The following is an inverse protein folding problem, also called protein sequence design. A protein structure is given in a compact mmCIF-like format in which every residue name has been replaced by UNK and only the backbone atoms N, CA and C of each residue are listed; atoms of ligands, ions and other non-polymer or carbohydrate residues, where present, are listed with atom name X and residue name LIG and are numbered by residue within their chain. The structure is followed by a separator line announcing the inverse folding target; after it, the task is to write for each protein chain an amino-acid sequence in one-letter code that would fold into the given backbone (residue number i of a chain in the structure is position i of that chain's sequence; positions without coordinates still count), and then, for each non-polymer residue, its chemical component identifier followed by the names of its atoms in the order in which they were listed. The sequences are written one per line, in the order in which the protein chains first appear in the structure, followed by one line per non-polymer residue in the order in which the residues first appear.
data_IF_997437249100
#
_entry.id   IF_997437249100
#
_cell.length_a   1.000
_cell.length_b   1.000
_cell.length_c   1.000
_cell.angle_alpha   90.00
_cell.angle_beta   90.00
_cell.angle_gamma   90.00
#
_symmetry.space_group_name_H-M   'P 1'
#
loop_
_entity.id
_entity.type
_entity.pdbx_description
1 polymer ?
#
# COMPACT_ATOMS: atom_id res chain seq x y z
N UNK A 1 6.60 5.98 -8.65
CA UNK A 1 5.21 6.02 -9.02
C UNK A 1 5.38 7.56 -10.10
N UNK A 2 4.45 7.25 -11.22
CA UNK A 2 4.23 8.29 -12.10
C UNK A 2 3.22 9.40 -11.39
N UNK A 3 3.38 10.39 -12.05
CA UNK A 3 2.80 12.11 -11.38
C UNK A 3 1.13 12.13 -11.26
N UNK A 4 0.66 12.33 -9.83
CA UNK A 4 -0.70 12.11 -9.83
C UNK A 4 -1.14 13.93 -9.03
N UNK A 5 -1.57 14.20 -9.12
CA UNK A 5 -2.52 15.05 -8.07
C UNK A 5 -2.83 14.62 -6.85
N UNK A 6 -2.64 15.15 -6.01
CA UNK A 6 -2.55 15.19 -4.53
C UNK A 6 -4.25 15.10 -3.94
N UNK A 7 -5.13 15.76 -4.67
CA UNK A 7 -6.48 15.53 -4.65
C UNK A 7 -7.02 14.16 -4.75
N UNK A 8 -6.19 13.57 -6.33
CA UNK A 8 -6.52 11.98 -6.35
C UNK A 8 -5.81 11.22 -5.39
N UNK A 9 -4.55 11.39 -4.77
CA UNK A 9 -3.93 10.51 -4.10
C UNK A 9 -4.35 10.48 -2.84
N UNK A 10 -5.51 11.81 -2.02
CA UNK A 10 -5.34 11.96 -0.63
C UNK A 10 -7.31 11.42 -0.85
N UNK A 11 -7.80 11.59 -1.44
CA UNK A 11 -9.36 11.44 -1.63
C UNK A 11 -9.45 10.11 -0.37
N UNK A 12 -10.33 10.80 0.39
CA UNK A 12 -10.90 9.97 1.56
C UNK A 12 -10.16 9.98 2.40
N UNK A 13 -8.77 10.46 2.69
CA UNK A 13 -8.06 11.13 3.85
C UNK A 13 -8.56 12.26 4.29
N UNK A 14 -8.58 12.90 3.43
CA UNK A 14 -8.84 14.44 3.68
C UNK A 14 -10.39 15.18 3.56
N UNK A 15 -10.69 16.15 4.33
CA UNK A 15 -12.33 16.31 3.85
C UNK A 15 -12.16 17.20 2.43
N UNK A 16 -13.16 17.28 1.65
CA UNK A 16 -13.63 18.49 0.66
C UNK A 16 -13.23 19.89 1.35
N UNK A 17 -11.74 20.46 0.04
CA UNK A 17 -11.76 21.80 0.21
C UNK A 17 -10.13 22.20 1.50
N UNK A 18 -10.21 21.20 2.02
CA UNK A 18 -8.66 20.82 2.71
C UNK A 18 -7.31 21.44 2.05
N UNK A 19 -7.02 20.87 0.67
CA UNK A 19 -6.94 21.17 -0.28
C UNK A 19 -6.69 22.49 -0.89
N UNK A 20 -5.74 23.06 -0.30
CA UNK A 20 -5.54 24.80 -1.10
C UNK A 20 -4.88 25.13 -2.44
N UNK A 21 -4.16 23.92 -2.72
CA UNK A 21 -3.15 23.95 -3.96
C UNK A 21 -3.57 22.32 -4.25
N UNK A 22 -3.10 21.66 -5.47
CA UNK A 22 -3.36 20.67 -6.03
C UNK A 22 -1.85 20.31 -6.51
N UNK A 23 -0.85 20.06 -5.91
CA UNK A 23 0.33 19.98 -6.18
C UNK A 23 0.23 18.58 -7.30
N UNK A 24 1.08 18.35 -7.96
CA UNK A 24 1.51 16.81 -8.72
C UNK A 24 2.48 15.83 -7.55
N UNK A 25 2.42 15.02 -7.02
CA UNK A 25 2.90 14.11 -6.23
C UNK A 25 3.55 13.10 -6.83
N UNK A 26 4.74 12.47 -7.11
CA UNK A 26 5.78 11.87 -7.53
C UNK A 26 6.35 10.70 -6.54
N UNK A 27 6.53 10.64 -4.95
CA UNK A 27 6.91 10.05 -4.45
C UNK A 27 5.73 10.11 -2.99
N UNK A 28 5.51 8.78 -2.62
CA UNK A 28 5.41 8.50 -1.03
C UNK A 28 6.11 7.50 -0.65
N UNK A 29 6.76 8.64 0.70
CA UNK A 29 7.83 8.08 1.34
C UNK A 29 7.54 7.70 2.78
N UNK A 30 8.28 6.61 3.45
CA UNK A 30 8.06 6.30 4.86
C UNK A 30 9.76 6.88 5.63
N UNK A 31 10.51 7.04 4.65
CA UNK A 31 12.04 7.31 4.69
C UNK A 31 12.18 8.78 4.60
N UNK A 32 12.69 9.59 5.63
CA UNK A 32 13.42 10.86 5.98
C UNK A 32 14.12 10.98 4.92
N UNK A 33 15.22 10.23 4.56
CA UNK A 33 16.38 10.65 3.92
C UNK A 33 16.00 10.24 2.14
N UNK A 34 14.90 9.94 1.87
CA UNK A 34 14.44 9.79 0.65
C UNK A 34 12.65 11.30 0.52
N UNK A 35 13.29 11.90 1.08
CA UNK A 35 12.20 13.37 1.12
C UNK A 35 13.02 14.31 0.09
N UNK A 36 12.47 14.39 -1.04
CA UNK A 36 12.40 15.50 -1.79
C UNK A 36 11.11 16.23 -2.25
N UNK A 37 11.73 17.70 -3.19
CA UNK A 37 10.63 18.25 -3.43
C UNK A 37 9.24 17.78 -4.37
N UNK A 38 8.56 18.10 -3.37
CA UNK A 38 6.65 17.47 -3.95
C UNK A 38 6.32 15.81 -3.38
N UNK A 39 7.40 15.11 -2.53
CA UNK A 39 6.71 14.26 -2.23
C UNK A 39 5.56 14.29 -0.83
N UNK A 40 4.76 13.61 -0.59
CA UNK A 40 3.89 13.71 0.75
C UNK A 40 5.20 12.25 1.49
N UNK A 41 5.39 12.97 2.78
CA UNK A 41 6.08 11.97 3.63
C UNK A 41 5.27 11.41 4.94
N UNK A 42 5.15 10.07 4.90
CA UNK A 42 4.30 9.25 6.14
C UNK A 42 5.01 9.43 7.30
N UNK A 43 4.17 9.90 8.23
CA UNK A 43 5.16 9.14 9.64
C UNK A 43 4.61 8.18 10.40
N UNK A 44 5.11 7.53 10.76
CA UNK A 44 4.71 6.06 11.58
C UNK A 44 5.31 6.55 13.09
N UNK A 45 4.82 6.22 13.52
CA UNK A 45 4.88 5.78 15.34
C UNK A 45 6.17 4.84 15.40
N UNK A 46 7.23 5.01 15.84
CA UNK A 46 7.98 4.03 16.28
C UNK A 46 8.55 3.79 17.53
N UNK A 47 9.57 2.31 18.24
CA UNK A 47 9.93 2.49 19.41
C UNK A 47 11.13 3.05 19.63
N UNK A 48 11.90 3.35 18.49
CA UNK A 48 13.57 4.09 18.61
C UNK A 48 13.23 5.33 17.87
N UNK A 49 13.04 5.18 17.01
CA UNK A 49 12.46 6.33 16.16
C UNK A 49 11.20 6.67 15.66
N UNK A 50 10.25 8.07 16.30
CA UNK A 50 9.06 8.37 15.71
C UNK A 50 8.97 9.21 14.45
N UNK A 51 8.72 8.54 13.82
CA UNK A 51 8.76 9.18 12.11
C UNK A 51 8.12 10.70 12.77
N UNK A 52 7.36 10.84 13.39
CA UNK A 52 6.88 12.64 13.66
C UNK A 52 7.98 13.58 14.06
N UNK A 53 8.85 12.63 14.25
CA UNK A 53 10.33 13.61 15.07
C UNK A 53 10.80 14.62 13.20
N UNK A 54 10.32 13.96 12.38
CA UNK A 54 11.09 14.00 11.04
C UNK A 54 10.01 14.87 10.36
N UNK A 55 8.38 15.14 10.36
CA UNK A 55 7.57 15.65 9.78
C UNK A 55 8.08 17.63 9.29
N UNK A 56 8.52 18.00 10.46
CA UNK A 56 8.74 19.63 9.79
C UNK A 56 10.36 19.43 9.20
N UNK A 57 11.00 19.14 9.30
CA UNK A 57 11.87 18.82 8.38
C UNK A 57 11.69 17.97 6.89
N UNK A 58 10.95 17.68 7.21
CA UNK A 58 10.43 16.39 5.86
C UNK A 58 9.49 17.92 4.51
N UNK A 59 9.02 18.87 5.66
CA UNK A 59 8.73 19.96 5.03
C UNK A 59 9.49 21.30 4.69
N UNK A 60 10.29 21.43 5.57
CA UNK A 60 11.82 22.43 5.05
C UNK A 60 12.52 21.74 3.59
N UNK A 61 12.78 20.22 3.51
CA UNK A 61 13.27 19.87 2.37
C UNK A 61 12.68 19.28 1.12
N UNK A 62 11.08 20.15 1.49
CA UNK A 62 10.23 20.54 0.12
C UNK A 62 8.85 19.49 0.20
N UNK A 63 9.02 19.06 0.54
CA UNK A 63 7.42 17.60 1.10
C UNK A 63 6.36 18.82 0.55
N UNK A 64 5.77 18.09 0.27
CA UNK A 64 3.94 18.81 -0.71
C UNK A 64 2.95 18.80 0.82
N UNK A 65 3.01 17.36 1.25
CA UNK A 65 2.01 17.34 2.89
C UNK A 65 3.29 16.28 3.72
N UNK A 66 2.95 16.39 4.94
CA UNK A 66 3.11 15.15 5.78
C UNK A 66 1.87 14.54 5.96
N UNK A 67 1.67 13.31 6.42
CA UNK A 67 0.47 12.31 6.82
C UNK A 67 1.78 12.19 8.63
N UNK A 68 0.53 12.54 9.46
CA UNK A 68 0.96 12.30 10.80
C UNK A 68 -0.27 11.80 11.91
N UNK A 69 -0.36 11.46 12.84
CA UNK A 69 -1.37 10.44 13.65
C UNK A 69 -1.76 11.36 14.62
N UNK A 70 -1.06 12.65 14.97
CA UNK A 70 -1.41 13.84 15.60
C UNK A 70 -0.75 15.21 14.96
N UNK A 71 -1.68 16.33 15.85
CA UNK A 71 -0.30 18.06 15.41
C UNK A 71 1.12 17.57 15.65
N UNK A 72 1.92 18.02 14.59
CA UNK A 72 3.39 18.43 15.17
C UNK A 72 3.45 19.60 15.29
N UNK A 73 4.70 19.94 16.00
CA UNK A 73 5.39 21.27 16.30
C UNK A 73 5.71 21.62 15.31
N UNK A 74 5.72 22.79 14.35
CA UNK A 74 6.15 22.98 13.23
C UNK A 74 5.63 22.44 11.93
N UNK A 75 4.80 21.99 12.21
CA UNK A 75 4.24 21.68 10.77
C UNK A 75 2.80 22.29 10.67
N UNK A 76 2.37 23.11 9.95
CA UNK A 76 1.18 23.52 9.36
C UNK A 76 0.49 22.63 9.19
N UNK A 77 -1.31 23.31 9.84
CA UNK A 77 -1.88 22.50 9.70
C UNK A 77 -2.84 22.31 8.07
N UNK A 78 -2.43 23.39 7.67
CA UNK A 78 -2.79 23.15 5.66
C UNK A 78 -1.88 22.34 5.08
N UNK A 79 -0.55 22.15 5.75
CA UNK A 79 0.19 20.79 5.31
C UNK A 79 0.45 19.38 5.79
N UNK A 80 -0.73 19.53 6.90
CA UNK A 80 -0.30 18.11 7.83
C UNK A 80 -1.93 17.16 7.52
N UNK A 81 -1.28 16.36 6.80
CA UNK A 81 -2.67 14.80 6.62
C UNK A 81 -3.31 14.72 7.98
N UNK A 82 -4.02 14.62 8.84
CA UNK A 82 -4.32 14.31 10.34
C UNK A 82 -4.90 12.60 9.79
N UNK A 83 -4.26 11.65 9.94
CA UNK A 83 -4.59 10.47 9.98
C UNK A 83 -4.38 9.45 11.44
N UNK A 84 -5.81 9.18 12.19
CA UNK A 84 -4.68 8.16 13.25
C UNK A 84 -3.94 6.95 13.30
N UNK A 85 -4.18 6.70 11.53
CA UNK A 85 -3.72 5.21 11.49
C UNK A 85 -2.56 5.53 10.02
N UNK A 86 -1.34 5.49 10.20
CA UNK A 86 -1.00 6.16 9.19
C UNK A 86 -0.22 4.79 8.04
N UNK A 87 -0.81 3.60 8.64
CA UNK A 87 -1.38 2.07 7.82
C UNK A 87 -2.38 2.12 7.20
N UNK A 88 -3.57 2.61 7.60
CA UNK A 88 -4.79 2.88 6.78
C UNK A 88 -4.54 4.44 5.73
N UNK A 89 -3.70 5.20 5.69
CA UNK A 89 -3.37 6.32 5.00
C UNK A 89 -2.65 5.90 4.01
N UNK A 90 -1.75 5.01 4.36
CA UNK A 90 -0.53 4.41 3.27
C UNK A 90 -1.60 3.32 2.01
N UNK A 91 -2.35 2.54 2.98
CA UNK A 91 -3.36 1.82 1.92
C UNK A 91 -4.53 2.56 1.26
N UNK A 92 -4.79 3.62 1.64
CA UNK A 92 -5.74 4.34 0.69
C UNK A 92 -5.20 5.65 -0.16
N UNK A 93 -3.82 5.64 -0.29
CA UNK A 93 -3.06 6.45 -1.29
C UNK A 93 -2.51 5.28 -1.95
N UNK A 94 -2.36 4.12 -1.66
CA UNK A 94 -1.78 3.01 -2.59
C UNK A 94 -3.26 2.53 -3.06
N UNK A 95 -4.10 2.20 -2.47
CA UNK A 95 -5.11 2.23 -3.32
C UNK A 95 -5.86 3.27 -4.69
N UNK A 96 -6.33 4.53 -4.15
CA UNK A 96 -6.41 5.35 -5.35
C UNK A 96 -5.32 6.12 -6.01
N UNK A 97 -4.13 5.57 -5.84
CA UNK A 97 -3.12 5.80 -6.74
C UNK A 97 -3.30 4.19 -8.16
N UNK A 98 -3.54 3.26 -7.79
CA UNK A 98 -3.56 2.00 -8.39
C UNK A 98 -5.13 2.20 -9.61
N UNK A 99 -5.99 3.19 -8.93
CA UNK A 99 -7.26 3.09 -9.62
C UNK A 99 -6.82 4.28 -10.98
N UNK A 100 -5.84 4.72 -10.74
CA UNK A 100 -5.74 5.20 -11.77
C UNK A 100 -5.11 4.52 -12.81
N UNK A 101 -4.72 3.38 -13.33
CA UNK A 101 -4.42 2.26 -13.92
C UNK A 101 -5.16 0.92 -14.03
N UNK A 102 -5.03 0.58 -14.98
CA UNK A 102 -6.29 -0.93 -15.33
C UNK A 102 -5.32 -2.15 -15.95
N UNK A 103 -4.24 -2.76 -15.20
CA UNK A 103 -3.37 -3.57 -15.10
C UNK A 103 -4.43 -4.74 -15.31
N UNK A 104 -3.67 -6.66 -15.56
CA UNK A 104 -4.49 -7.48 -14.99
C UNK A 104 -3.58 -7.75 -14.08
N UNK A 105 -4.42 -7.98 -12.94
CA UNK A 105 -3.87 -7.74 -11.56
C UNK A 105 -4.10 -9.95 -10.81
N UNK A 106 -3.14 -10.27 -10.71
CA UNK A 106 -3.01 -11.47 -9.97
C UNK A 106 -3.13 -11.54 -8.65
N UNK A 107 -3.69 -11.86 -7.70
CA UNK A 107 -3.60 -11.69 -6.33
C UNK A 107 -2.57 -13.27 -5.45
N UNK A 108 -1.85 -13.71 -4.83
CA UNK A 108 -1.41 -14.75 -4.24
C UNK A 108 -1.38 -14.56 -3.02
N UNK A 109 -2.16 -15.96 -2.45
CA UNK A 109 -1.64 -15.87 -0.75
C UNK A 109 -1.53 -17.38 -0.58
N UNK A 110 -1.60 -17.68 0.48
CA UNK A 110 -1.29 -19.23 1.32
C UNK A 110 -1.04 -19.17 2.53
N UNK A 111 -0.56 -20.26 2.71
CA UNK A 111 0.59 -20.87 4.37
C UNK A 111 1.69 -20.94 3.95
N UNK A 112 1.80 -21.74 2.71
CA UNK A 112 3.32 -22.07 1.90
C UNK A 112 3.22 -21.45 0.62
N UNK A 113 4.39 -21.15 -0.10
CA UNK A 113 4.30 -21.44 -1.82
C UNK A 113 4.04 -19.71 -2.22
N UNK A 114 3.48 -18.86 -1.57
CA UNK A 114 2.86 -17.80 -2.02
C UNK A 114 4.56 -17.05 -3.10
N UNK A 115 5.72 -16.69 -2.27
CA UNK A 115 6.44 -16.34 -2.81
C UNK A 115 6.84 -17.40 -3.96
N UNK A 116 7.26 -18.18 -4.43
CA UNK A 116 7.29 -19.01 -5.40
C UNK A 116 6.45 -18.72 -6.45
N UNK A 117 5.23 -19.25 -6.13
CA UNK A 117 4.02 -19.14 -7.33
C UNK A 117 4.14 -17.39 -7.83
N UNK A 118 4.08 -16.57 -6.79
CA UNK A 118 4.48 -14.94 -7.29
C UNK A 118 5.47 -14.96 -7.91
N UNK A 119 6.65 -15.61 -8.10
CA UNK A 119 7.62 -15.62 -9.12
C UNK A 119 7.65 -16.36 -10.70
N UNK A 120 6.77 -17.44 -9.99
CA UNK A 120 6.09 -18.35 -11.54
C UNK A 120 5.48 -17.75 -12.66
N UNK A 121 4.63 -17.11 -11.85
CA UNK A 121 3.44 -16.11 -11.98
C UNK A 121 3.65 -15.15 -12.96
N UNK A 122 4.60 -14.53 -12.17
CA UNK A 122 4.94 -12.91 -12.61
C UNK A 122 6.31 -13.56 -13.88
N UNK A 123 7.00 -14.52 -13.88
CA UNK A 123 7.94 -15.01 -15.21
C UNK A 123 6.79 -15.17 -16.15
N UNK A 124 5.89 -16.27 -16.06
CA UNK A 124 4.84 -16.46 -16.67
C UNK A 124 4.07 -15.30 -17.91
N UNK A 125 3.75 -13.89 -17.01
CA UNK A 125 3.63 -13.17 -17.96
C UNK A 125 4.06 -12.06 -18.43
N UNK A 126 5.27 -12.20 -17.99
CA UNK A 126 6.43 -11.08 -18.42
C UNK A 126 6.73 -11.62 -20.16
N UNK A 127 6.13 -12.55 -20.31
CA UNK A 127 6.12 -13.00 -21.68
C UNK A 127 5.07 -12.64 -22.68
N UNK A 128 4.00 -11.87 -22.32
CA UNK A 128 2.67 -11.47 -22.78
C UNK A 128 2.97 -9.73 -22.36
N UNK A 129 3.86 -9.60 -21.32
CA UNK A 129 3.48 -7.91 -21.47
C UNK A 129 4.22 -7.03 -20.20
N UNK A 130 4.39 -5.90 -20.22
CA UNK A 130 4.92 -5.53 -18.69
C UNK A 130 4.34 -5.52 -17.88
N UNK A 131 5.33 -6.66 -16.98
CA UNK A 131 4.76 -7.39 -15.78
C UNK A 131 5.35 -6.39 -14.84
N UNK A 132 4.90 -6.09 -13.06
CA UNK A 132 5.43 -5.96 -12.21
C UNK A 132 4.75 -6.95 -11.16
N UNK A 133 5.34 -7.09 -10.16
CA UNK A 133 5.13 -7.97 -8.90
C UNK A 133 5.70 -7.17 -7.70
N UNK A 134 5.22 -7.94 -6.11
CA UNK A 134 5.34 -8.00 -5.35
C UNK A 134 6.80 -8.31 -4.92
N UNK A 135 7.92 -7.08 -4.58
CA UNK A 135 9.18 -7.19 -4.36
C UNK A 135 9.59 -7.70 -2.76
N UNK A 136 10.46 -8.63 -2.73
CA UNK A 136 10.99 -9.32 -1.39
C UNK A 136 9.68 -9.87 -0.53
N UNK A 137 9.41 -9.39 0.30
CA UNK A 137 8.13 -9.95 1.51
C UNK A 137 7.45 -8.34 1.65
N UNK A 138 7.18 -7.66 1.16
CA UNK A 138 6.11 -6.42 0.80
C UNK A 138 4.96 -6.51 0.77
N UNK A 139 4.37 -8.02 1.35
CA UNK A 139 2.97 -8.36 1.07
C UNK A 139 1.63 -8.06 2.23
N UNK A 140 2.38 -6.94 2.86
CA UNK A 140 1.91 -6.50 4.03
C UNK A 140 0.74 -4.96 4.36
N UNK A 141 0.08 -4.36 4.88
CA UNK A 141 -0.37 -3.25 4.50
C UNK A 141 0.37 -1.66 4.37
N UNK A 142 1.62 -2.38 4.81
CA UNK A 142 2.87 -1.51 4.11
C UNK A 142 3.54 -1.39 3.22
N UNK A 143 4.08 -2.68 2.91
CA UNK A 143 4.70 -3.27 1.88
C UNK A 143 3.90 -2.96 0.52
N UNK A 144 2.72 -3.63 0.25
CA UNK A 144 1.70 -3.39 -0.37
C UNK A 144 1.19 -2.19 -0.91
N UNK A 145 0.72 -1.74 -0.67
CA UNK A 145 1.10 0.30 -1.23
C UNK A 145 2.47 0.48 -1.80
N UNK A 146 3.31 0.28 -1.46
CA UNK A 146 4.26 0.79 -2.22
C UNK A 146 4.47 -0.07 -3.50
N UNK A 147 3.93 -1.70 -3.40
CA UNK A 147 3.71 -1.95 -4.78
C UNK A 147 3.03 -1.66 -6.11
N UNK A 148 1.82 -1.30 -5.25
CA UNK A 148 0.67 -0.41 -6.47
C UNK A 148 0.80 0.68 -6.85
N UNK A 149 1.99 1.37 -6.00
CA UNK A 149 2.93 3.15 -6.40
C UNK A 149 3.63 2.54 -7.79
N UNK A 150 3.83 1.18 -7.49
CA UNK A 150 4.68 1.39 -8.91
C UNK A 150 4.64 0.59 -10.06
N UNK A 151 2.99 0.37 -10.26
CA UNK A 151 1.95 0.33 -11.46
C UNK A 151 2.13 1.18 -12.30
N UNK A 152 2.19 1.81 -13.47
CA UNK A 152 2.26 2.81 -14.57
C UNK A 152 1.46 2.55 -15.53
N UNK A 153 1.19 3.07 -16.29
CA UNK A 153 0.74 3.50 -17.88
C UNK A 153 1.40 2.37 -18.70
N UNK A 154 2.52 1.81 -18.67
CA UNK A 154 2.74 0.84 -19.60
C UNK A 154 2.37 -0.62 -18.67
N UNK A 155 2.41 -0.64 -17.62
CA UNK A 155 1.68 -1.64 -17.27
C UNK A 155 0.54 -2.76 -17.19
N UNK A 156 0.94 -3.90 -18.15
CA UNK A 156 0.17 -4.57 -18.44
C UNK A 156 -0.45 -5.59 -17.46
N UNK A 157 0.22 -5.95 -16.42
CA UNK A 157 0.09 -6.91 -15.62
C UNK A 157 0.78 -6.91 -13.85
N UNK A 158 0.50 -7.09 -13.13
CA UNK A 158 0.30 -6.85 -11.75
C UNK A 158 0.28 -8.17 -11.23
N UNK A 159 1.86 -8.97 -10.26
CA UNK A 159 1.27 -9.87 -9.01
C UNK A 159 1.64 -9.61 -8.49
N UNK A 160 0.61 -9.64 -7.37
CA UNK A 160 0.37 -9.25 -5.72
C UNK A 160 0.68 -10.50 -4.89
N UNK A 161 1.45 -10.43 -3.83
CA UNK A 161 1.55 -11.36 -2.76
C UNK A 161 0.87 -10.46 -1.44
N UNK A 162 -0.13 -11.66 -0.90
CA UNK A 162 -0.69 -10.59 0.06
C UNK A 162 -0.53 -11.85 1.33
N UNK A 163 -0.17 -11.47 2.56
CA UNK A 163 0.44 -11.46 3.71
C UNK A 163 -1.20 -11.61 4.59
N UNK A 164 -0.61 -12.00 5.81
CA UNK A 164 -1.73 -11.93 7.07
C UNK A 164 -0.89 -12.69 8.16
N UNK A 165 -1.37 -12.27 9.05
CA UNK A 165 -0.78 -12.71 10.91
C UNK A 165 -2.59 -12.79 11.34
N UNK A 166 -3.43 -11.76 11.05
CA UNK A 166 -4.68 -11.64 11.64
C UNK A 166 -5.87 -11.82 10.35
N UNK A 167 -6.81 -12.18 11.09
CA UNK A 167 -8.39 -11.96 10.15
C UNK A 167 -8.21 -10.78 9.38
N UNK A 168 -8.98 -9.76 8.33
CA UNK A 168 -9.53 -9.11 7.88
C UNK A 168 -7.93 -8.11 7.07
N UNK A 169 -6.63 -8.66 7.32
CA UNK A 169 -5.69 -8.55 6.88
C UNK A 169 -5.75 -8.56 5.40
N UNK A 170 -6.21 -9.99 4.54
CA UNK A 170 -6.27 -9.84 2.92
C UNK A 170 -7.43 -8.77 2.51
N UNK A 171 -8.44 -9.20 3.53
CA UNK A 171 -9.70 -8.26 3.05
C UNK A 171 -9.38 -6.79 2.63
N UNK A 172 -8.68 -6.26 3.38
CA UNK A 172 -7.87 -4.71 3.03
C UNK A 172 -7.00 -4.60 1.84
N UNK A 173 -5.82 -5.56 1.93
CA UNK A 173 -5.03 -5.99 0.86
C UNK A 173 -6.15 -6.09 -0.49
N UNK A 174 -6.54 -7.22 -0.67
CA UNK A 174 -7.19 -7.08 -1.96
C UNK A 174 -8.31 -6.46 -2.36
N UNK A 175 -9.09 -5.33 -1.49
CA UNK A 175 -9.83 -4.62 -1.79
C UNK A 175 -9.34 -3.28 -2.50
N UNK A 176 -7.79 -3.34 -2.05
CA UNK A 176 -6.65 -1.84 -2.37
C UNK A 176 -6.32 -2.63 -4.07
N UNK A 177 -5.84 -4.12 -3.36
CA UNK A 177 -5.01 -4.43 -5.26
C UNK A 177 -5.88 -4.86 -6.16
N UNK A 178 -7.44 -4.75 -5.75
CA UNK A 178 -8.66 -5.33 -6.68
C UNK A 178 -8.09 -6.42 -8.25
N UNK A 179 -7.57 -7.43 -7.51
CA UNK A 179 -7.37 -8.70 -8.49
C UNK A 179 -8.47 -9.41 -9.42
N UNK A 180 -8.03 -9.65 -10.51
CA UNK A 180 -9.26 -10.51 -11.70
C UNK A 180 -9.16 -11.30 -11.60
N UNK A 181 -7.92 -12.05 -10.75
CA UNK A 181 -7.72 -13.75 -10.17
C UNK A 181 -6.83 -14.03 -9.03
N UNK A 182 -7.72 -14.68 -7.94
CA UNK A 182 -6.82 -14.81 -6.49
C UNK A 182 -6.48 -16.22 -6.82
N UNK A 183 -5.46 -16.73 -6.21
CA UNK A 183 -4.76 -17.88 -5.94
C UNK A 183 -4.24 -17.96 -4.57
N UNK A 184 -4.87 -18.87 -4.42
CA UNK A 184 -4.74 -19.56 -2.33
C UNK A 184 -3.83 -20.79 -3.07
N UNK A 185 -2.18 -20.72 -2.44
CA UNK A 185 -1.34 -21.88 -2.43
C UNK A 185 -1.74 -23.04 -1.65
N UNK A 186 -1.77 -22.89 0.00
CA UNK A 186 -2.27 -24.19 0.04
C UNK A 186 -2.75 -23.29 1.88
N UNK A 187 -3.55 -24.50 2.36
CA UNK A 187 -4.25 -24.14 4.04
C UNK A 187 -2.86 -25.16 4.70
N UNK A 188 -2.32 -24.36 5.28
CA UNK A 188 -1.79 -25.11 6.10
C UNK A 188 -2.00 -24.85 7.68
N UNK A 189 -0.62 -24.63 8.19
CA UNK A 189 -1.01 -24.01 9.84
C UNK A 189 -0.55 -22.89 10.24
N UNK A 190 0.24 -21.86 9.38
CA UNK A 190 0.45 -20.84 9.43
C UNK A 190 0.00 -19.74 10.58
N UNK A 191 0.43 -19.42 10.95
CA UNK A 191 -0.32 -18.55 12.01
C UNK A 191 -1.43 -18.92 12.65
N UNK A 192 -1.23 -20.31 13.39
CA UNK A 192 -2.55 -20.68 13.89
C UNK A 192 -2.39 -20.21 15.34
N UNK A 193 -1.43 -19.29 16.01
CA UNK A 193 -1.56 -19.02 17.14
C UNK A 193 -2.36 -17.72 17.26
N UNK A 194 -2.30 -17.21 15.97
CA UNK A 194 -3.07 -15.96 15.68
C UNK A 194 -4.38 -16.10 16.03
N UNK A 195 -4.44 -17.46 14.81
CA UNK A 195 -6.17 -17.51 13.77
C UNK A 195 -7.11 -18.71 14.74
N UNK A 196 -6.32 -19.61 15.29
CA UNK A 196 -6.61 -20.51 16.47
C UNK A 196 -7.02 -21.55 15.93
N UNK A 197 -7.45 -21.95 14.57
CA UNK A 197 -7.70 -23.25 13.63
C UNK A 197 -7.69 -22.61 12.39
N UNK A 198 -7.14 -24.14 12.09
CA UNK A 198 -7.06 -23.89 10.30
C UNK A 198 -7.94 -23.65 9.48
N UNK A 199 -9.44 -24.12 10.16
CA UNK A 199 -10.40 -23.34 9.26
C UNK A 199 -10.73 -21.81 9.70
N UNK A 200 -10.29 -20.95 10.43
CA UNK A 200 -9.99 -19.74 10.32
C UNK A 200 -8.87 -19.12 9.59
N UNK A 201 -8.12 -19.86 9.44
CA UNK A 201 -7.08 -19.59 8.35
C UNK A 201 -7.32 -19.89 6.89
N UNK A 202 -8.36 -20.72 6.90
CA UNK A 202 -9.07 -21.14 5.39
C UNK A 202 -10.10 -19.71 5.27
N UNK A 203 -10.45 -19.33 5.90
CA UNK A 203 -11.71 -18.40 5.75
C UNK A 203 -10.50 -16.97 6.20
N UNK A 204 -10.07 -16.64 6.52
CA UNK A 204 -8.87 -15.18 6.67
C UNK A 204 -8.40 -15.24 5.06
N UNK A 205 -7.78 -16.50 4.68
CA UNK A 205 -7.17 -16.28 3.04
C UNK A 205 -8.32 -16.25 2.27
N UNK A 206 -9.58 -16.63 2.38
CA UNK A 206 -10.56 -16.28 1.38
C UNK A 206 -10.66 -14.96 1.20
N UNK A 207 -10.87 -14.36 2.05
CA UNK A 207 -10.92 -13.03 2.03
C UNK A 207 -10.27 -12.04 0.53
N UNK A 208 -9.56 -12.87 0.16
CA UNK A 208 -8.67 -12.43 -1.02
C UNK A 208 -10.16 -12.08 -2.13
N UNK A 209 -11.15 -12.94 -2.11
CA UNK A 209 -12.19 -13.06 -2.64
C UNK A 209 -13.04 -11.54 -2.80
N UNK A 210 -13.17 -10.68 -1.51
CA UNK A 210 -13.39 -9.29 -1.68
C UNK A 210 -12.72 -8.40 -2.68
N UNK A 211 -12.18 -8.55 -3.16
CA UNK A 211 -11.28 -7.79 -3.84
C UNK A 211 -11.63 -8.32 -5.49
N UNK A 212 -12.51 -9.33 -5.91
CA UNK A 212 -12.54 -10.03 -7.20
C UNK A 212 -13.58 -8.99 -7.73
N UNK A 213 -13.49 -9.26 -9.36
CA UNK A 213 -15.15 -8.24 -9.52
C UNK A 213 -16.36 -9.07 -9.49
#
# INVERSE_FOLDING_TARGET
MEKIHASKLLAGLVPAGFLTSDPEVELVTTDSREVRPGCIFVAFPGERFDGHDFAAKALEEGAAFVVVNHPVEGVPAEKAILCPDSYHAMMVMGANYRSQYHPKVVGVTGSVGKTTTKQMTYAALCGFGETIKTEGNQNNELGMPRTLMRIGASTEYAVIEMGMSHAGEIDRLARAARPDVGIITCIGVSHIGNLGSQENICKAKLEICAGLP
#
